data_IF_530546731573
#
_entry.id   IF_530546731573
#
_cell.length_a   1.000
_cell.length_b   1.000
_cell.length_c   1.000
_cell.angle_alpha   90.00
_cell.angle_beta   90.00
_cell.angle_gamma   90.00
#
_symmetry.space_group_name_H-M   'P 1'
#
loop_
_entity.id
_entity.type
_entity.pdbx_description
1 polymer ?
#
# COMPACT_ATOMS: atom_id res chain seq x y z
N UNK A 1 -28.58 -7.70 -8.99
CA UNK A 1 -28.37 -8.80 -8.22
C UNK A 1 -26.37 -8.67 -8.85
N UNK A 2 -25.46 -7.85 -8.06
CA UNK A 2 -24.54 -7.78 -8.41
C UNK A 2 -23.64 -9.16 -8.32
N UNK A 3 -22.48 -9.48 -9.25
CA UNK A 3 -21.02 -9.88 -8.78
C UNK A 3 -20.00 -8.95 -9.30
N UNK A 4 -18.90 -9.65 -8.13
CA UNK A 4 -17.52 -8.96 -8.08
C UNK A 4 -16.85 -10.03 -8.81
N UNK A 5 -15.55 -9.68 -9.35
CA UNK A 5 -14.71 -10.37 -10.02
C UNK A 5 -13.42 -9.59 -9.54
N UNK A 6 -12.92 -9.27 -8.44
CA UNK A 6 -11.53 -8.77 -8.41
C UNK A 6 -12.66 -6.56 -8.03
N UNK A 7 -12.00 -6.25 -8.53
CA UNK A 7 -12.71 -4.46 -8.77
C UNK A 7 -13.96 -4.61 -9.85
N UNK A 8 -14.11 -5.50 -10.86
CA UNK A 8 -15.05 -5.88 -11.87
C UNK A 8 -16.16 -5.71 -11.24
N UNK A 9 -17.42 -4.36 -10.78
CA UNK A 9 -18.61 -4.66 -10.49
C UNK A 9 -19.76 -5.34 -11.58
N UNK A 10 -19.98 -6.31 -11.75
CA UNK A 10 -21.38 -6.69 -12.84
C UNK A 10 -22.36 -5.76 -12.13
N UNK A 11 -22.89 -4.99 -12.90
CA UNK A 11 -24.09 -3.71 -12.75
C UNK A 11 -25.21 -4.67 -13.59
N UNK A 12 -25.48 -6.18 -13.06
CA UNK A 12 -26.60 -6.99 -14.16
C UNK A 12 -27.82 -6.83 -13.65
N UNK A 13 -28.47 -6.42 -14.58
CA UNK A 13 -30.11 -6.84 -14.65
C UNK A 13 -30.16 -7.91 -14.24
N UNK A 14 -31.23 -8.37 -13.34
CA UNK A 14 -31.78 -9.17 -12.88
C UNK A 14 -31.53 -10.89 -13.00
N UNK A 15 -30.47 -11.14 -13.96
CA UNK A 15 -29.93 -12.64 -13.10
C UNK A 15 -28.43 -13.01 -13.97
N UNK A 16 -27.90 -14.48 -13.84
CA UNK A 16 -26.67 -15.02 -14.71
C UNK A 16 -27.82 -16.24 -15.48
N UNK A 17 -27.52 -15.63 -16.81
CA UNK A 17 -28.39 -16.63 -18.10
C UNK A 17 -28.02 -18.02 -18.45
N UNK A 18 -27.10 -18.16 -16.79
CA UNK A 18 -26.47 -19.43 -17.07
C UNK A 18 -25.20 -19.15 -16.44
N UNK A 19 -25.37 -20.21 -15.13
CA UNK A 19 -24.17 -20.01 -13.95
C UNK A 19 -24.32 -21.71 -14.09
N UNK A 20 -22.96 -22.00 -14.48
CA UNK A 20 -22.47 -24.27 -14.68
C UNK A 20 -21.39 -23.73 -13.94
N UNK A 21 -21.38 -24.40 -12.93
CA UNK A 21 -19.69 -25.35 -12.18
C UNK A 21 -19.46 -26.73 -12.43
N UNK A 22 -18.33 -26.99 -12.99
CA UNK A 22 -17.68 -28.44 -13.47
C UNK A 22 -16.83 -28.74 -12.18
N UNK A 23 -16.59 -29.54 -11.43
CA UNK A 23 -16.03 -29.82 -10.43
C UNK A 23 -15.83 -31.67 -10.77
N UNK A 24 -14.59 -31.89 -10.81
CA UNK A 24 -13.24 -33.20 -10.96
C UNK A 24 -12.77 -33.76 -10.29
N UNK A 25 -12.40 -35.14 -10.47
CA UNK A 25 -11.16 -35.94 -9.94
C UNK A 25 -10.15 -36.82 -10.99
N UNK A 26 -9.45 -36.73 -10.46
CA UNK A 26 -8.29 -37.28 -11.30
C UNK A 26 -8.21 -38.92 -10.59
N UNK A 27 -8.27 -39.93 -11.50
CA UNK A 27 -7.80 -41.55 -10.99
C UNK A 27 -7.17 -41.91 -11.79
N UNK A 28 -6.03 -42.65 -11.45
CA UNK A 28 -5.33 -43.45 -12.16
C UNK A 28 -6.28 -45.07 -12.30
N UNK A 29 -5.79 -45.33 -13.48
CA UNK A 29 -6.93 -46.80 -13.79
C UNK A 29 -5.28 -47.78 -13.97
N UNK A 30 -5.20 -48.79 -13.18
CA UNK A 30 -4.30 -49.88 -12.69
C UNK A 30 -4.67 -51.08 -13.59
N UNK A 31 -4.64 -51.78 -14.85
CA UNK A 31 -5.15 -52.83 -15.31
C UNK A 31 -4.59 -53.99 -14.48
N UNK A 32 -6.14 -55.06 -14.28
CA UNK A 32 -6.13 -56.41 -13.83
C UNK A 32 -6.03 -57.47 -14.98
N UNK A 33 -5.21 -58.59 -14.44
CA UNK A 33 -5.12 -59.81 -15.19
C UNK A 33 -6.60 -60.46 -15.31
N UNK A 34 -7.37 -60.20 -15.77
CA UNK A 34 -8.38 -61.19 -15.97
C UNK A 34 -9.40 -60.74 -15.10
N UNK A 35 -9.20 -59.20 -14.92
CA UNK A 35 -10.36 -58.25 -13.90
C UNK A 35 -10.42 -56.71 -14.44
N UNK A 36 -12.03 -56.25 -13.72
CA UNK A 36 -12.08 -55.00 -14.41
C UNK A 36 -10.89 -54.34 -13.48
N UNK A 37 -9.96 -53.25 -14.19
CA UNK A 37 -9.49 -52.20 -13.83
C UNK A 37 -9.72 -51.34 -12.64
N UNK A 38 -9.05 -50.94 -11.73
CA UNK A 38 -9.13 -50.35 -10.00
C UNK A 38 -8.83 -49.10 -10.68
N UNK A 39 -9.62 -47.70 -10.08
CA UNK A 39 -9.17 -46.76 -10.32
C UNK A 39 -8.60 -46.34 -8.55
N UNK A 40 -7.48 -45.77 -8.97
CA UNK A 40 -6.70 -45.08 -7.88
C UNK A 40 -6.57 -43.13 -7.72
N UNK A 41 -7.26 -42.73 -6.54
CA UNK A 41 -7.46 -41.18 -6.79
C UNK A 41 -6.37 -41.07 -6.67
N UNK A 42 -6.02 -39.79 -7.35
CA UNK A 42 -5.01 -39.09 -7.25
C UNK A 42 -4.98 -37.64 -6.63
N UNK A 43 -5.97 -36.95 -7.27
CA UNK A 43 -6.21 -35.69 -6.70
C UNK A 43 -7.68 -34.89 -7.44
N UNK A 44 -8.02 -33.87 -6.85
CA UNK A 44 -8.77 -33.26 -7.20
C UNK A 44 -8.72 -32.04 -8.23
N UNK A 45 -9.70 -32.23 -9.67
CA UNK A 45 -9.44 -31.06 -10.92
C UNK A 45 -9.61 -29.90 -10.30
N UNK A 46 -9.03 -28.90 -10.29
CA UNK A 46 -9.43 -27.49 -10.53
C UNK A 46 -11.09 -26.72 -11.26
N UNK A 47 -11.45 -26.63 -10.10
CA UNK A 47 -12.70 -26.10 -10.52
C UNK A 47 -12.97 -25.07 -11.47
N UNK A 48 -13.71 -25.32 -12.16
CA UNK A 48 -14.40 -24.61 -13.53
C UNK A 48 -15.85 -24.18 -13.80
N UNK A 49 -15.77 -22.33 -13.68
CA UNK A 49 -17.24 -21.87 -13.81
C UNK A 49 -17.34 -21.28 -14.83
N UNK A 50 -18.06 -21.57 -16.01
CA UNK A 50 -18.69 -21.03 -16.77
C UNK A 50 -19.68 -19.71 -16.92
N UNK A 51 -19.77 -18.51 -17.00
CA UNK A 51 -20.62 -17.97 -17.03
C UNK A 51 -21.37 -17.23 -17.82
N UNK A 52 -22.58 -17.00 -18.06
CA UNK A 52 -23.32 -16.11 -19.48
C UNK A 52 -23.47 -14.68 -19.52
N UNK A 53 -23.28 -13.61 -19.51
CA UNK A 53 -23.54 -12.33 -19.48
C UNK A 53 -24.31 -11.69 -20.82
N UNK A 54 -24.96 -10.73 -20.06
CA UNK A 54 -25.98 -10.17 -20.76
C UNK A 54 -25.91 -8.41 -20.73
N UNK A 55 -25.47 -7.52 -21.47
CA UNK A 55 -25.04 -6.48 -21.52
C UNK A 55 -25.84 -5.75 -22.79
N UNK A 56 -26.71 -4.68 -21.83
CA UNK A 56 -27.22 -3.83 -22.98
C UNK A 56 -27.10 -2.50 -22.58
N UNK A 57 -27.51 -1.16 -23.79
CA UNK A 57 -26.98 0.44 -23.74
C UNK A 57 -28.20 0.92 -22.63
N UNK A 58 -29.34 0.19 -22.04
CA UNK A 58 -30.45 0.99 -21.09
C UNK A 58 -30.02 0.84 -20.03
N UNK A 59 -28.82 0.10 -19.79
CA UNK A 59 -28.43 -0.37 -18.06
C UNK A 59 -26.68 -0.40 -18.18
N UNK A 60 -25.69 -0.32 -19.27
CA UNK A 60 -24.46 -0.25 -19.15
C UNK A 60 -24.08 0.12 -20.37
N UNK A 61 -22.92 0.80 -20.58
CA UNK A 61 -22.12 0.60 -21.55
C UNK A 61 -21.79 -0.42 -21.76
N UNK A 62 -22.02 -1.35 -22.86
CA UNK A 62 -21.58 -2.47 -23.26
C UNK A 62 -20.10 -2.71 -23.49
N UNK A 63 -19.53 -1.35 -24.05
CA UNK A 63 -18.23 -1.57 -25.17
C UNK A 63 -17.44 -1.70 -24.00
N UNK A 64 -17.54 -0.75 -22.76
CA UNK A 64 -16.94 -0.32 -21.63
C UNK A 64 -17.02 -1.76 -20.93
N UNK A 65 -18.07 -2.37 -20.84
CA UNK A 65 -17.97 -3.34 -19.91
C UNK A 65 -17.19 -4.24 -20.31
N UNK A 66 -17.19 -4.81 -22.14
CA UNK A 66 -16.37 -6.13 -22.64
C UNK A 66 -15.11 -5.52 -22.00
N UNK A 67 -14.61 -3.65 -22.70
CA UNK A 67 -13.02 -3.00 -22.37
C UNK A 67 -12.59 -4.02 -21.17
N UNK A 68 -13.02 -3.61 -19.69
CA UNK A 68 -13.39 -4.18 -18.77
C UNK A 68 -12.64 -6.18 -18.54
N UNK A 69 -13.44 -6.64 -18.99
CA UNK A 69 -13.60 -8.32 -18.90
C UNK A 69 -12.23 -8.32 -19.67
N UNK A 70 -11.64 -7.88 -21.06
CA UNK A 70 -10.35 -7.88 -21.92
C UNK A 70 -9.17 -7.34 -20.78
N UNK A 71 -9.26 -6.13 -20.66
CA UNK A 71 -8.41 -6.15 -19.51
C UNK A 71 -8.42 -6.75 -18.67
N UNK A 72 -9.34 -7.67 -17.65
CA UNK A 72 -9.19 -8.63 -16.78
C UNK A 72 -8.39 -10.09 -17.40
N UNK A 73 -8.37 -10.37 -18.37
CA UNK A 73 -8.28 -11.31 -19.21
C UNK A 73 -6.94 -11.51 -19.58
N UNK A 74 -6.39 -10.32 -19.97
CA UNK A 74 -5.10 -9.52 -20.33
C UNK A 74 -3.89 -9.54 -18.63
N UNK A 75 -4.41 -8.89 -17.55
CA UNK A 75 -3.96 -9.12 -16.62
C UNK A 75 -3.53 -10.62 -15.89
N UNK A 76 -4.22 -11.38 -16.39
CA UNK A 76 -4.03 -12.62 -16.21
C UNK A 76 -3.86 -13.12 -14.48
N UNK A 77 -4.56 -12.18 -14.19
CA UNK A 77 -4.75 -12.25 -12.17
C UNK A 77 -5.96 -13.44 -11.86
N UNK A 78 -5.78 -13.52 -10.79
CA UNK A 78 -6.27 -14.25 -9.92
C UNK A 78 -7.33 -13.39 -9.25
N UNK A 79 -8.56 -13.28 -9.79
CA UNK A 79 -9.70 -12.55 -8.74
C UNK A 79 -10.86 -13.55 -7.86
N UNK A 80 -10.97 -12.43 -6.63
CA UNK A 80 -12.23 -13.13 -5.79
C UNK A 80 -13.72 -13.20 -6.36
N UNK A 81 -13.89 -14.20 -6.83
CA UNK A 81 -15.04 -13.88 -7.09
C UNK A 81 -16.22 -14.02 -6.04
N UNK A 82 -16.91 -13.66 -6.27
CA UNK A 82 -18.26 -13.14 -4.78
C UNK A 82 -19.52 -12.86 -5.44
N UNK A 83 -20.69 -13.97 -5.18
CA UNK A 83 -22.38 -13.72 -5.82
C UNK A 83 -23.02 -12.74 -4.98
N UNK A 84 -23.61 -11.99 -5.73
CA UNK A 84 -24.69 -10.65 -4.96
C UNK A 84 -25.57 -11.09 -3.27
N UNK A 85 -24.96 -12.65 -3.50
CA UNK A 85 -25.88 -12.69 -1.78
C UNK A 85 -24.82 -12.95 -1.01
N UNK A 86 -23.66 -12.52 -1.01
CA UNK A 86 -22.40 -12.52 -0.64
C UNK A 86 -21.40 -13.61 -0.29
N UNK A 87 -22.32 -14.82 -1.28
CA UNK A 87 -21.63 -15.99 -1.29
C UNK A 87 -20.07 -15.85 -1.87
N UNK A 88 -18.86 -15.90 -0.70
CA UNK A 88 -17.63 -15.99 -1.44
C UNK A 88 -17.35 -17.70 -2.30
N UNK A 89 -17.02 -17.72 -3.63
CA UNK A 89 -16.70 -19.16 -4.17
C UNK A 89 -15.48 -19.34 -4.17
N UNK A 90 -13.86 -18.38 -4.19
CA UNK A 90 -12.87 -18.74 -4.22
C UNK A 90 -11.83 -17.56 -4.99
N UNK A 91 -11.09 -17.79 -5.28
CA UNK A 91 -10.54 -17.22 -6.36
C UNK A 91 -9.90 -17.88 -8.07
N UNK A 92 -10.19 -17.42 -9.16
CA UNK A 92 -10.42 -17.96 -10.34
C UNK A 92 -9.50 -16.79 -11.12
N UNK A 93 -9.20 -17.51 -11.76
CA UNK A 93 -8.41 -16.43 -13.51
C UNK A 93 -9.57 -17.08 -14.50
N UNK A 94 -9.82 -15.72 -15.52
CA UNK A 94 -10.58 -15.69 -16.11
C UNK A 94 -9.51 -16.33 -17.18
N UNK A 95 -9.96 -17.11 -17.88
CA UNK A 95 -9.29 -18.12 -18.86
C UNK A 95 -9.72 -17.83 -20.49
N UNK A 96 -10.91 -17.62 -20.66
CA UNK A 96 -11.42 -17.28 -21.81
C UNK A 96 -12.66 -16.40 -21.70
N UNK A 97 -12.48 -15.47 -22.96
CA UNK A 97 -13.81 -14.43 -22.84
C UNK A 97 -14.39 -14.38 -24.60
N UNK A 98 -15.19 -14.79 -24.56
CA UNK A 98 -16.16 -14.53 -25.91
C UNK A 98 -17.13 -13.55 -25.92
N UNK A 99 -17.28 -12.81 -26.64
CA UNK A 99 -18.11 -11.85 -26.91
C UNK A 99 -19.08 -11.43 -28.13
N UNK A 100 -20.60 -11.96 -28.26
CA UNK A 100 -20.83 -11.79 -29.48
C UNK A 100 -22.07 -10.45 -29.54
N UNK A 101 -21.81 -9.63 -30.48
CA UNK A 101 -22.27 -7.97 -30.72
C UNK A 101 -23.90 -8.95 -31.00
N UNK A 102 -25.37 -8.65 -30.29
CA UNK A 102 -26.34 -8.97 -30.68
C UNK A 102 -27.13 -7.55 -31.69
N UNK A 103 -27.01 -6.41 -31.38
CA UNK A 103 -27.69 -5.13 -31.99
C UNK A 103 -26.62 -4.15 -31.71
N UNK A 104 -26.42 -3.70 -32.86
CA UNK A 104 -25.96 -2.20 -33.43
C UNK A 104 -26.74 -1.02 -33.86
N UNK A 105 -26.31 -0.01 -33.38
CA UNK A 105 -26.80 1.45 -33.89
C UNK A 105 -26.42 1.28 -35.41
N UNK A 106 -27.32 1.97 -36.21
CA UNK A 106 -26.69 2.45 -37.78
C UNK A 106 -25.51 3.50 -38.01
N UNK A 107 -25.31 3.87 -36.73
CA UNK A 107 -23.38 4.29 -36.79
C UNK A 107 -22.39 2.77 -36.24
N UNK A 108 -22.63 1.86 -36.15
CA UNK A 108 -21.98 0.52 -35.51
C UNK A 108 -21.68 0.74 -34.20
N UNK A 109 -22.15 1.63 -33.36
CA UNK A 109 -22.60 1.42 -31.88
C UNK A 109 -22.73 0.31 -31.02
N UNK A 110 -22.61 -0.26 -30.33
CA UNK A 110 -23.04 -1.57 -29.54
C UNK A 110 -24.43 -1.20 -28.59
N UNK A 111 -25.37 -1.84 -28.97
CA UNK A 111 -26.96 -1.42 -28.20
C UNK A 111 -26.86 -2.19 -27.33
N UNK A 112 -26.54 -3.94 -27.79
CA UNK A 112 -26.59 -5.17 -27.06
C UNK A 112 -25.35 -6.32 -27.63
N UNK A 113 -24.81 -6.64 -26.46
CA UNK A 113 -23.76 -7.62 -26.23
C UNK A 113 -24.18 -8.92 -25.57
N UNK A 114 -23.74 -9.99 -25.61
CA UNK A 114 -23.68 -11.25 -25.02
C UNK A 114 -21.91 -11.53 -24.62
N UNK A 115 -21.70 -11.83 -23.77
CA UNK A 115 -20.44 -12.25 -22.91
C UNK A 115 -20.93 -13.65 -22.65
N UNK A 116 -19.79 -14.89 -22.78
CA UNK A 116 -19.28 -16.07 -22.23
C UNK A 116 -17.78 -15.91 -21.75
N UNK A 117 -17.76 -16.21 -20.37
CA UNK A 117 -16.70 -16.21 -19.49
C UNK A 117 -16.51 -17.39 -19.36
N UNK A 118 -15.14 -17.87 -19.03
CA UNK A 118 -14.90 -19.28 -18.71
C UNK A 118 -13.53 -18.48 -17.35
N UNK A 119 -13.99 -19.01 -16.07
CA UNK A 119 -13.05 -19.26 -15.28
C UNK A 119 -12.66 -20.64 -14.47
N UNK A 120 -11.32 -20.41 -14.20
CA UNK A 120 -11.14 -21.99 -13.62
C UNK A 120 -10.15 -21.35 -11.91
N UNK A 121 -10.20 -22.31 -11.36
CA UNK A 121 -9.91 -21.87 -9.63
C UNK A 121 -8.46 -21.52 -9.74
N UNK A 122 -8.05 -21.02 -8.86
CA UNK A 122 -6.91 -20.27 -8.23
C UNK A 122 -6.48 -21.05 -7.30
N UNK A 123 -5.31 -21.82 -6.87
CA UNK A 123 -4.99 -22.91 -5.63
C UNK A 123 -3.69 -21.94 -5.48
N UNK A 124 -3.21 -21.13 -6.01
CA UNK A 124 -1.95 -20.67 -6.13
C UNK A 124 -1.90 -19.50 -4.49
N UNK A 125 -0.44 -18.49 -4.30
CA UNK A 125 -0.37 -18.06 -3.60
C UNK A 125 -1.78 -16.40 -3.55
N UNK A 126 -2.45 -16.34 -2.60
CA UNK A 126 -3.12 -15.10 -2.71
C UNK A 126 -3.29 -14.50 -2.52
N UNK A 127 -1.66 -14.06 -2.15
CA UNK A 127 -1.00 -12.92 -1.60
C UNK A 127 -0.63 -12.03 -3.22
N UNK A 128 -0.13 -12.95 -3.68
CA UNK A 128 0.43 -12.77 -5.30
C UNK A 128 -0.23 -13.82 -6.30
N UNK A 129 -1.37 -12.81 -6.43
CA UNK A 129 -2.53 -13.30 -7.24
C UNK A 129 -2.38 -13.61 -9.24
N UNK A 130 -0.81 -13.94 -9.52
CA UNK A 130 -0.71 -14.05 -10.53
C UNK A 130 -0.72 -15.65 -11.00
N UNK A 131 -1.35 -15.67 -11.71
CA UNK A 131 -1.45 -17.05 -12.77
C UNK A 131 -0.43 -18.31 -12.49
N UNK A 132 -0.30 -19.26 -12.40
CA UNK A 132 0.78 -19.88 -11.72
C UNK A 132 2.14 -20.40 -13.08
N UNK A 133 1.26 -20.10 -14.52
CA UNK A 133 2.21 -20.73 -15.67
C UNK A 133 2.39 -19.49 -16.36
N UNK A 134 2.16 -18.27 -16.03
CA UNK A 134 2.63 -16.75 -16.43
C UNK A 134 3.87 -16.57 -15.72
N UNK A 135 4.87 -16.89 -16.72
CA UNK A 135 6.47 -16.49 -15.95
C UNK A 135 6.29 -14.78 -16.14
N UNK A 136 7.12 -14.31 -15.17
CA UNK A 136 6.99 -12.88 -14.71
C UNK A 136 8.27 -12.92 -15.92
N UNK A 137 8.65 -11.99 -16.81
CA UNK A 137 9.01 -10.95 -17.89
C UNK A 137 10.53 -11.49 -17.37
N UNK A 138 10.69 -12.36 -17.52
CA UNK A 138 12.41 -12.56 -17.38
C UNK A 138 13.34 -13.37 -18.20
N UNK A 139 14.23 -13.18 -18.66
CA UNK A 139 14.48 -13.84 -19.86
C UNK A 139 15.52 -15.36 -19.31
N UNK A 140 15.19 -16.05 -20.02
CA UNK A 140 15.48 -17.77 -19.89
C UNK A 140 16.35 -18.08 -19.24
N UNK A 141 16.55 -19.30 -18.19
CA UNK A 141 17.57 -19.39 -16.96
C UNK A 141 18.78 -20.25 -17.61
N UNK A 142 19.70 -19.90 -18.02
CA UNK A 142 20.93 -20.52 -18.42
C UNK A 142 22.10 -19.89 -18.26
N UNK A 143 22.92 -19.00 -17.35
CA UNK A 143 23.93 -18.49 -16.85
C UNK A 143 24.42 -18.17 -15.94
N UNK A 144 23.37 -17.85 -14.60
CA UNK A 144 24.14 -16.77 -14.05
C UNK A 144 23.65 -17.89 -12.20
N UNK A 145 24.00 -18.95 -12.15
CA UNK A 145 23.94 -19.14 -10.81
C UNK A 145 24.88 -18.84 -9.71
N UNK A 146 25.99 -18.42 -9.91
CA UNK A 146 26.82 -17.91 -8.95
C UNK A 146 26.86 -16.48 -8.57
N UNK A 147 26.44 -15.18 -9.02
CA UNK A 147 26.30 -14.09 -7.92
C UNK A 147 25.03 -13.61 -7.91
N UNK A 148 23.78 -14.52 -8.31
CA UNK A 148 22.18 -14.33 -7.87
C UNK A 148 21.81 -14.53 -6.42
N UNK A 149 22.60 -15.21 -5.66
CA UNK A 149 22.34 -15.27 -4.40
C UNK A 149 22.63 -14.56 -3.75
N UNK A 150 24.26 -13.79 -3.80
CA UNK A 150 25.00 -12.81 -3.15
C UNK A 150 23.81 -11.56 -3.35
N UNK A 151 23.00 -11.33 -4.91
CA UNK A 151 22.43 -10.35 -4.64
C UNK A 151 20.80 -10.41 -4.39
N UNK A 152 20.30 -11.69 -4.34
CA UNK A 152 18.71 -12.27 -3.75
C UNK A 152 19.23 -11.68 -2.26
N UNK A 153 19.91 -12.00 -1.35
CA UNK A 153 20.23 -11.86 -0.01
C UNK A 153 20.41 -10.33 -0.01
N UNK A 154 21.20 -9.83 -0.88
CA UNK A 154 21.35 -7.71 -1.05
C UNK A 154 20.02 -7.51 -0.69
N UNK A 155 19.28 -7.91 -1.97
CA UNK A 155 18.08 -7.48 -2.34
C UNK A 155 16.37 -7.66 -1.32
N UNK A 156 16.78 -8.58 -0.68
CA UNK A 156 16.12 -8.97 0.13
C UNK A 156 16.63 -8.31 1.46
N UNK A 157 17.61 -8.16 2.10
CA UNK A 157 18.38 -7.12 3.10
C UNK A 157 17.68 -5.56 2.53
N UNK A 158 17.83 -5.23 1.39
CA UNK A 158 17.45 -3.58 1.01
C UNK A 158 16.16 -3.47 0.99
N UNK A 159 15.18 -4.12 0.03
CA UNK A 159 13.83 -3.90 0.64
C UNK A 159 13.35 -4.61 1.59
N UNK A 160 13.69 -4.94 2.78
CA UNK A 160 13.31 -5.23 4.47
C UNK A 160 13.94 -4.00 4.89
N UNK A 161 15.03 -4.26 4.89
CA UNK A 161 15.62 -2.22 5.76
C UNK A 161 14.58 -1.17 5.23
N UNK A 162 14.54 -1.23 3.84
CA UNK A 162 13.93 0.16 3.13
C UNK A 162 11.93 -0.45 4.04
N UNK A 163 11.83 -1.02 3.73
CA UNK A 163 10.41 -0.99 5.00
C UNK A 163 10.70 -0.79 6.63
N UNK A 164 11.64 -1.26 7.26
CA UNK A 164 12.21 -0.96 8.20
C UNK A 164 12.54 0.22 8.23
N UNK A 165 13.30 1.40 7.60
CA UNK A 165 13.60 2.52 7.63
C UNK A 165 12.42 3.49 7.37
N UNK A 166 11.22 3.27 6.45
CA UNK A 166 10.30 4.26 6.23
C UNK A 166 9.48 3.96 7.50
N UNK A 167 9.15 2.82 8.18
CA UNK A 167 8.53 3.10 9.38
C UNK A 167 9.60 3.23 10.67
N UNK A 168 10.35 3.43 10.62
CA UNK A 168 11.54 3.99 11.63
C UNK A 168 10.90 5.47 11.20
N UNK A 169 11.19 5.86 10.46
CA UNK A 169 11.10 7.30 9.41
C UNK A 169 9.73 8.11 10.44
N UNK A 170 8.88 7.24 9.60
CA UNK A 170 7.15 7.50 10.32
C UNK A 170 7.80 7.41 12.06
N UNK A 171 7.90 6.47 12.98
CA UNK A 171 7.95 6.97 13.93
C UNK A 171 9.03 7.89 14.48
N UNK A 172 9.55 7.98 14.13
CA UNK A 172 11.01 9.47 14.41
C UNK A 172 10.13 11.20 14.05
N UNK A 173 9.42 10.90 12.74
CA UNK A 173 8.43 12.14 12.23
C UNK A 173 7.02 12.22 13.93
N UNK A 174 6.53 11.52 14.37
CA UNK A 174 5.48 11.12 15.41
C UNK A 174 6.05 11.36 16.79
N UNK A 175 7.44 10.67 16.98
CA UNK A 175 8.51 11.26 17.83
C UNK A 175 8.95 12.50 18.34
N UNK A 176 9.05 12.94 17.33
CA UNK A 176 9.91 14.46 17.27
C UNK A 176 8.13 15.39 16.99
N UNK A 177 7.41 15.03 16.51
CA UNK A 177 6.55 16.15 17.18
C UNK A 177 5.90 15.70 17.74
N UNK A 178 5.63 14.66 18.70
CA UNK A 178 5.11 14.86 20.05
C UNK A 178 6.25 15.38 21.10
N UNK A 179 7.29 15.51 20.81
CA UNK A 179 8.43 16.34 21.67
C UNK A 179 7.84 17.68 21.49
N UNK A 180 8.28 17.98 20.23
CA UNK A 180 7.91 19.52 20.21
C UNK A 180 6.66 19.99 20.61
N UNK A 181 5.36 19.19 20.71
CA UNK A 181 4.28 19.24 21.19
C UNK A 181 4.19 19.77 22.61
N UNK A 182 5.02 19.19 23.19
CA UNK A 182 5.49 19.13 24.55
C UNK A 182 6.40 20.20 25.75
N UNK A 183 6.93 20.29 24.56
CA UNK A 183 7.83 21.80 24.88
C UNK A 183 7.43 22.86 24.30
N UNK A 184 6.63 22.97 23.60
CA UNK A 184 5.29 23.80 23.20
C UNK A 184 4.47 24.09 24.46
N UNK A 185 3.59 23.23 24.87
CA UNK A 185 2.74 23.13 26.18
C UNK A 185 3.69 23.82 27.60
N UNK A 186 4.69 23.29 27.56
CA UNK A 186 5.29 23.25 28.67
C UNK A 186 5.85 24.97 28.81
N UNK A 187 6.48 25.62 27.69
CA UNK A 187 7.11 26.82 27.15
C UNK A 187 5.80 27.85 27.47
N UNK A 188 4.46 27.19 27.32
CA UNK A 188 3.22 28.10 27.26
C UNK A 188 2.83 28.32 28.84
N UNK A 189 2.69 27.11 29.19
CA UNK A 189 3.09 27.24 30.98
C UNK A 189 3.61 28.21 31.82
N UNK A 190 5.21 27.86 31.22
CA UNK A 190 6.47 29.04 31.80
C UNK A 190 5.55 30.63 31.19
N UNK A 191 5.34 30.86 30.23
CA UNK A 191 5.18 32.02 29.59
C UNK A 191 3.54 32.82 30.67
N UNK A 192 2.71 31.82 30.99
CA UNK A 192 1.68 31.63 31.72
C UNK A 192 2.08 32.43 33.28
N UNK A 193 3.36 32.23 33.85
CA UNK A 193 3.82 32.55 35.19
C UNK A 193 4.55 34.12 35.16
N UNK A 194 4.27 34.87 33.89
CA UNK A 194 4.40 36.46 33.87
C UNK A 194 4.41 37.07 35.01
N UNK A 195 4.32 37.18 36.30
CA UNK A 195 4.52 37.32 38.04
C UNK A 195 5.47 36.57 38.86
N UNK A 196 6.38 35.32 38.25
CA UNK A 196 7.42 35.03 38.85
C UNK A 196 8.42 34.75 38.08
N UNK A 197 9.97 35.72 37.92
CA UNK A 197 10.47 35.09 36.81
C UNK A 197 11.60 34.02 37.47
N UNK A 198 11.70 33.56 38.64
CA UNK A 198 12.14 33.02 39.37
C UNK A 198 12.28 31.48 39.35
N UNK A 199 10.40 31.39 39.19
CA UNK A 199 9.66 30.36 39.30
C UNK A 199 9.61 29.82 37.45
N UNK A 200 9.75 30.61 36.27
CA UNK A 200 9.95 30.65 34.89
C UNK A 200 11.42 30.17 34.98
N UNK A 201 12.21 30.22 35.35
CA UNK A 201 13.90 30.25 35.45
C UNK A 201 13.71 28.73 35.98
N UNK A 202 13.28 28.31 37.14
CA UNK A 202 12.98 27.03 37.47
C UNK A 202 12.28 26.06 36.73
N UNK A 203 11.54 26.10 35.62
CA UNK A 203 11.01 25.44 34.79
C UNK A 203 12.36 25.19 33.42
N UNK A 204 13.07 25.91 33.38
CA UNK A 204 13.75 26.23 31.92
C UNK A 204 14.60 24.57 31.94
N UNK A 205 15.22 24.16 32.83
CA UNK A 205 15.70 22.83 32.86
C UNK A 205 14.82 21.58 32.14
N UNK A 206 13.48 21.45 32.49
CA UNK A 206 12.63 20.77 32.32
C UNK A 206 12.43 21.30 30.86
N UNK A 207 12.39 22.36 30.45
CA UNK A 207 11.96 22.72 29.21
C UNK A 207 12.85 22.78 28.16
N UNK A 208 14.34 22.88 28.79
CA UNK A 208 15.60 22.06 27.95
C UNK A 208 15.75 20.64 27.58
N UNK A 209 15.29 19.83 28.53
CA UNK A 209 15.27 18.56 28.74
C UNK A 209 14.27 17.82 27.23
N UNK A 210 12.89 18.63 27.58
CA UNK A 210 11.79 18.30 26.43
C UNK A 210 12.19 18.57 25.44
N UNK A 211 13.20 19.93 24.83
CA UNK A 211 13.36 20.37 23.52
C UNK A 211 14.94 19.65 23.05
N UNK A 212 15.66 19.07 23.73
CA UNK A 212 16.76 17.82 23.69
C UNK A 212 15.73 16.69 23.40
N UNK A 213 15.07 16.25 23.74
CA UNK A 213 14.13 15.00 23.61
C UNK A 213 13.64 14.96 21.78
N UNK A 214 13.47 15.99 21.71
CA UNK A 214 13.09 16.29 20.06
C UNK A 214 14.32 16.26 19.28
N UNK A 215 15.36 16.87 19.58
CA UNK A 215 16.74 16.80 18.43
C UNK A 215 17.55 15.37 17.92
N UNK A 216 17.38 14.25 18.81
CA UNK A 216 17.75 13.04 18.15
C UNK A 216 16.60 12.43 17.30
N UNK A 217 15.47 12.26 17.08
CA UNK A 217 14.28 12.01 16.15
C UNK A 217 15.00 12.97 15.09
N UNK A 218 15.20 13.98 14.84
CA UNK A 218 14.92 15.14 13.94
C UNK A 218 16.37 15.16 13.44
N UNK A 219 17.51 14.33 14.29
CA UNK A 219 19.10 14.12 13.51
C UNK A 219 18.84 13.00 12.59
N UNK A 220 17.77 11.94 13.31
CA UNK A 220 17.53 10.73 12.19
C UNK A 220 16.92 10.92 11.22
N UNK A 221 15.78 11.83 10.87
CA UNK A 221 15.42 12.40 10.01
C UNK A 221 15.98 13.12 8.60
N UNK A 222 17.12 13.95 9.53
CA UNK A 222 18.12 14.77 8.18
C UNK A 222 18.81 13.89 7.42
N UNK A 223 19.62 12.49 7.64
CA UNK A 223 20.22 11.80 7.79
C UNK A 223 19.74 11.04 6.09
N UNK A 224 18.34 10.77 5.92
CA UNK A 224 17.78 9.93 4.92
C UNK A 224 17.56 10.87 3.62
N UNK A 225 18.40 12.16 3.69
CA UNK A 225 19.07 12.23 2.35
C UNK A 225 20.00 11.71 1.93
N UNK A 226 20.70 10.60 2.18
CA UNK A 226 20.99 9.99 1.83
C UNK A 226 20.62 8.51 1.38
N UNK A 227 19.34 8.91 0.85
CA UNK A 227 18.55 8.06 -0.01
C UNK A 227 17.96 8.17 -0.81
N UNK A 228 18.67 9.58 -1.39
CA UNK A 228 17.82 10.34 -2.09
C UNK A 228 17.60 9.59 -3.89
N UNK A 229 18.37 8.89 -4.50
CA UNK A 229 18.68 8.11 -5.33
C UNK A 229 17.56 7.26 -5.66
N UNK A 230 17.66 6.50 -4.57
CA UNK A 230 16.38 5.49 -4.50
C UNK A 230 15.24 5.68 -4.86
N UNK A 231 14.88 6.90 -3.89
CA UNK A 231 13.55 8.02 -2.85
C UNK A 231 13.61 9.49 -3.25
N UNK A 232 13.06 9.20 -4.30
CA UNK A 232 12.22 11.37 -4.37
C UNK A 232 12.28 11.89 -3.22
N UNK A 233 11.17 11.32 -2.76
CA UNK A 233 10.17 11.64 -1.29
C UNK A 233 11.41 11.78 -0.33
N UNK A 234 12.41 10.97 -0.07
CA UNK A 234 13.20 11.61 1.08
C UNK A 234 13.91 12.35 1.05
N UNK A 235 14.48 12.93 0.29
CA UNK A 235 14.51 14.39 0.02
C UNK A 235 13.94 15.76 0.58
N UNK A 236 12.54 15.49 0.53
CA UNK A 236 11.62 16.27 1.02
C UNK A 236 11.33 16.25 2.80
N UNK A 237 11.45 14.93 3.13
CA UNK A 237 11.57 14.89 4.51
C UNK A 237 12.85 15.05 5.31
N UNK A 238 13.98 14.64 4.69
CA UNK A 238 15.32 14.82 5.22
C UNK A 238 15.38 16.52 5.24
N UNK A 239 14.94 17.49 4.21
CA UNK A 239 14.87 18.96 4.15
C UNK A 239 13.99 19.19 5.70
N UNK A 240 13.28 19.10 5.61
CA UNK A 240 11.96 19.34 6.87
C UNK A 240 12.94 18.94 8.49
N UNK A 241 13.49 17.71 8.00
CA UNK A 241 14.17 17.44 9.43
C UNK A 241 15.32 18.61 9.73
N UNK A 242 15.81 18.73 8.62
CA UNK A 242 17.03 19.39 8.92
C UNK A 242 16.60 21.16 9.52
N UNK A 243 15.74 21.54 8.59
CA UNK A 243 15.15 23.03 9.12
C UNK A 243 14.37 22.86 10.52
N UNK A 244 13.70 21.46 11.01
CA UNK A 244 13.12 21.41 12.29
C UNK A 244 14.41 21.57 13.53
N UNK A 245 15.50 20.92 13.10
CA UNK A 245 16.89 20.50 13.87
C UNK A 245 17.31 21.62 14.19
N UNK A 246 17.48 22.71 13.04
CA UNK A 246 18.82 23.96 12.84
C UNK A 246 17.47 24.59 14.33
N UNK A 247 16.05 24.61 13.85
CA UNK A 247 15.47 25.39 14.88
C UNK A 247 15.65 25.06 15.89
N UNK A 248 15.26 23.80 16.48
CA UNK A 248 15.14 22.81 17.74
C UNK A 248 16.73 23.61 18.93
N UNK A 249 17.85 23.47 17.52
CA UNK A 249 18.99 23.98 18.59
C UNK A 249 19.44 25.46 18.65
N UNK A 250 18.80 26.53 17.46
CA UNK A 250 18.38 27.70 18.33
C UNK A 250 17.38 27.83 19.24
N UNK A 251 16.55 27.01 19.52
CA UNK A 251 15.60 26.96 21.31
C UNK A 251 16.05 26.85 22.52
N UNK A 252 17.31 25.93 22.06
CA UNK A 252 18.20 25.49 23.19
C UNK A 252 19.41 26.26 23.12
N UNK A 253 19.86 26.92 22.14
CA UNK A 253 20.62 28.20 22.76
C UNK A 253 20.29 29.32 23.23
N UNK A 254 18.99 29.20 23.19
CA UNK A 254 17.79 30.64 23.54
C UNK A 254 17.72 30.10 25.13
N UNK A 255 17.62 29.14 25.35
CA UNK A 255 16.84 28.33 27.00
C UNK A 255 18.44 28.45 27.47
N UNK A 256 19.62 28.16 27.34
CA UNK A 256 21.01 28.03 27.38
C UNK A 256 21.04 29.49 28.60
N UNK A 257 21.06 30.44 27.49
CA UNK A 257 21.53 31.59 27.57
C UNK A 257 19.95 32.68 28.59
N UNK A 258 19.16 31.92 29.45
CA UNK A 258 18.44 32.46 29.96
C UNK A 258 18.41 32.63 31.41
N UNK A 259 18.20 33.69 31.76
CA UNK A 259 18.29 34.45 33.08
C UNK A 259 17.19 35.54 33.48
N UNK A 260 17.22 35.46 34.74
CA UNK A 260 16.21 36.48 35.44
C UNK A 260 15.73 37.48 35.10
N UNK A 261 16.74 38.06 33.70
CA UNK A 261 16.56 39.77 33.03
C UNK A 261 16.10 39.09 31.72
N UNK A 262 16.24 38.20 30.85
CA UNK A 262 15.63 37.71 29.90
C UNK A 262 15.08 36.52 29.60
N UNK A 263 14.68 35.70 30.76
CA UNK A 263 13.26 34.42 30.32
C UNK A 263 12.93 34.53 29.42
N UNK A 264 11.43 35.52 29.78
CA UNK A 264 10.27 35.94 29.17
C UNK A 264 10.35 36.11 27.72
N UNK A 265 11.69 36.64 27.30
CA UNK A 265 11.45 37.12 25.93
C UNK A 265 12.16 35.92 25.29
N UNK A 266 13.07 35.17 25.71
CA UNK A 266 13.70 33.45 25.71
C UNK A 266 12.74 32.86 25.76
N UNK A 267 11.91 32.82 26.46
CA UNK A 267 10.46 31.66 26.53
C UNK A 267 9.45 31.93 25.10
N UNK A 268 9.34 33.61 24.60
CA UNK A 268 8.86 33.79 23.23
C UNK A 268 9.49 33.15 22.34
N UNK A 269 10.82 34.16 22.26
CA UNK A 269 11.66 33.17 21.07
C UNK A 269 11.52 31.49 20.78
N UNK A 270 11.81 30.81 21.81
CA UNK A 270 11.87 29.38 22.02
C UNK A 270 10.16 28.97 21.13
N UNK A 271 9.26 29.51 21.50
CA UNK A 271 7.98 29.18 21.13
C UNK A 271 7.90 29.57 19.87
N UNK A 272 8.35 31.09 19.26
CA UNK A 272 8.08 31.00 17.68
C UNK A 272 9.33 29.62 17.28
N UNK A 273 10.45 29.40 17.46
CA UNK A 273 11.24 28.56 17.33
C UNK A 273 10.29 27.18 16.95
N UNK A 274 9.97 26.90 18.26
CA UNK A 274 8.77 25.53 18.42
C UNK A 274 7.89 25.45 17.29
N UNK A 275 7.47 26.64 17.73
CA UNK A 275 6.17 26.80 16.30
C UNK A 275 6.92 26.99 14.75
N UNK A 276 7.94 27.32 13.86
CA UNK A 276 8.54 27.01 13.24
C UNK A 276 8.86 25.29 12.56
N UNK A 277 9.60 25.03 13.57
CA UNK A 277 9.62 23.73 13.67
C UNK A 277 8.67 22.38 13.24
N UNK A 278 7.23 22.59 14.25
CA UNK A 278 6.20 22.09 14.38
C UNK A 278 5.75 22.28 12.56
N UNK A 279 5.66 23.32 12.32
CA UNK A 279 5.10 23.98 10.53
C UNK A 279 5.99 23.24 10.18
N UNK A 280 7.46 23.14 9.91
CA UNK A 280 8.28 22.37 8.81
C UNK A 280 7.56 20.77 8.76
N UNK A 281 7.24 20.40 10.08
CA UNK A 281 6.69 18.75 10.19
C UNK A 281 5.41 18.65 9.47
N UNK A 282 5.33 19.52 9.63
CA UNK A 282 3.56 19.52 9.03
C UNK A 282 3.63 19.31 7.39
N UNK A 283 5.09 20.48 6.76
CA UNK A 283 4.66 20.67 5.61
C UNK A 283 5.54 18.68 4.66
N UNK A 284 5.86 18.42 5.91
CA UNK A 284 6.70 17.08 5.33
C UNK A 284 5.35 15.97 5.53
N UNK A 285 4.32 16.04 5.95
CA UNK A 285 3.52 14.89 6.22
C UNK A 285 2.65 14.14 4.81
N UNK A 286 2.68 15.00 3.95
CA UNK A 286 2.41 14.19 2.95
C UNK A 286 3.55 13.76 2.11
N UNK A 287 4.84 14.14 1.92
CA UNK A 287 6.13 13.12 1.61
C UNK A 287 5.98 11.95 2.62
N UNK A 288 5.88 12.06 3.87
CA UNK A 288 5.95 10.54 4.69
C UNK A 288 4.78 10.28 4.09
N UNK A 289 3.73 10.54 3.93
CA UNK A 289 2.01 9.34 3.54
C UNK A 289 2.56 8.93 2.21
N UNK A 290 3.04 9.65 1.38
CA UNK A 290 3.49 9.23 -0.07
C UNK A 290 4.45 7.77 -0.02
N UNK A 291 5.56 8.53 1.45
CA UNK A 291 6.47 7.14 0.90
C UNK A 291 6.04 6.05 1.85
N UNK A 292 5.09 6.40 2.77
CA UNK A 292 4.50 4.70 3.71
C UNK A 292 3.71 4.17 2.13
N UNK A 293 3.04 4.96 1.87
CA UNK A 293 1.93 4.72 0.56
C UNK A 293 2.84 3.58 -0.46
N UNK A 294 3.80 3.95 -1.10
CA UNK A 294 5.06 3.26 -1.95
C UNK A 294 5.26 1.80 -1.46
N UNK A 295 5.94 1.97 0.20
CA UNK A 295 5.91 0.79 0.81
C UNK A 295 4.72 -0.15 1.03
N UNK A 296 3.60 0.27 1.18
CA UNK A 296 2.07 -0.46 1.32
C UNK A 296 1.92 -1.40 0.00
N UNK A 297 2.07 -0.56 -0.86
CA UNK A 297 2.07 -0.81 -2.58
C UNK A 297 2.77 -1.78 -3.30
N UNK A 298 4.07 -1.63 -2.39
CA UNK A 298 5.64 -2.48 -3.36
C UNK A 298 5.75 -1.88 -4.23
N UNK A 299 5.60 -0.77 -4.42
CA UNK A 299 6.31 0.22 -5.71
C UNK A 299 7.63 0.61 -5.59
N UNK A 300 8.57 0.35 -4.42
CA UNK A 300 9.90 0.80 -3.77
C UNK A 300 10.54 -0.80 -4.57
#
# INVERSE_FOLDING_TARGET
MFALLGEVQFDLITYFDGFESQFGADYAEHALMEGKPRLQWMADKLDEIRILLSFHSQYCDPEQELLKLRQALTSHQAMALVLGNGDYKGWFVLTELQATSKQTDAAGTLIALEASITLREFVGDKKKPLAPAVQPKTPPVSAVAAPARQAADKLKSSTASLREQVSKVASYANQAQAAIRAARDAGALASQMSGNPQAALGRVPGLLAQVNSAAEPLQKMSMLGSLQDPLPEAAGIARAGSNALGVVNSAKDALSGANTGNVFGQLDRVSGYLGAAGGALDAAAPAIAKLAGKVVTRAV
#
